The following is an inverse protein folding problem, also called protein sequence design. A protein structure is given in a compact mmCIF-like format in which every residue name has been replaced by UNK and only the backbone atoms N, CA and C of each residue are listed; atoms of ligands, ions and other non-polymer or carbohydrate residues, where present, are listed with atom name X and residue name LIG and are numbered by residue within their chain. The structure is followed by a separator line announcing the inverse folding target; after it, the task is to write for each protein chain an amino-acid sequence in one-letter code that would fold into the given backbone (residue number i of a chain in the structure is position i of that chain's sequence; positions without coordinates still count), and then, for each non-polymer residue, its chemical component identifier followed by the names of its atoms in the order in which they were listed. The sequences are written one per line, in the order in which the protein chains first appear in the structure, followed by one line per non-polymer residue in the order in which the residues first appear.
data_IF_127859588299
#
_entry.id   IF_127859588299
#
_cell.length_a   1.000
_cell.length_b   1.000
_cell.length_c   1.000
_cell.angle_alpha   90.00
_cell.angle_beta   90.00
_cell.angle_gamma   90.00
#
_symmetry.space_group_name_H-M   'P 1'
#
loop_
_entity.id
_entity.type
_entity.pdbx_description
1 polymer ?
#
# COMPACT_ATOMS: atom_id res chain seq x y z
N UNK A 1 -37.66 24.80 -22.40
CA UNK A 1 -37.70 23.01 -21.43
C UNK A 1 -38.25 23.13 -19.92
N UNK A 2 -39.14 22.21 -19.90
CA UNK A 2 -40.01 21.78 -18.89
C UNK A 2 -39.40 22.23 -17.45
N UNK A 3 -39.50 22.53 -16.36
CA UNK A 3 -39.13 22.47 -15.24
C UNK A 3 -38.29 21.05 -14.30
N UNK A 4 -39.05 20.22 -14.57
CA UNK A 4 -38.52 18.52 -14.12
C UNK A 4 -37.29 18.24 -14.94
N UNK A 5 -37.14 18.58 -16.15
CA UNK A 5 -36.06 18.16 -16.41
C UNK A 5 -34.48 18.37 -16.32
N UNK A 6 -34.55 20.10 -15.50
CA UNK A 6 -33.29 20.37 -15.10
C UNK A 6 -33.19 20.11 -13.59
N UNK A 7 -34.14 19.76 -13.20
CA UNK A 7 -34.16 19.37 -11.76
C UNK A 7 -33.20 17.54 -12.23
N UNK A 8 -33.70 16.93 -12.65
CA UNK A 8 -33.09 15.28 -13.22
C UNK A 8 -31.86 15.56 -13.13
N UNK A 9 -31.11 16.71 -14.26
CA UNK A 9 -29.67 16.58 -14.66
C UNK A 9 -29.14 17.26 -13.28
N UNK A 10 -29.58 18.13 -12.74
CA UNK A 10 -28.86 18.58 -11.26
C UNK A 10 -28.59 17.29 -10.31
N UNK A 11 -29.59 16.59 -9.64
CA UNK A 11 -30.00 15.49 -8.85
C UNK A 11 -28.75 14.90 -9.46
N UNK A 12 -28.24 14.07 -11.22
CA UNK A 12 -27.40 13.21 -11.20
C UNK A 12 -26.04 13.71 -11.67
N UNK A 13 -25.90 14.70 -11.70
CA UNK A 13 -24.74 15.85 -11.37
C UNK A 13 -23.98 15.34 -10.08
N UNK A 14 -25.02 15.92 -8.89
CA UNK A 14 -25.05 15.93 -7.37
C UNK A 14 -24.28 14.35 -7.64
N UNK A 15 -25.13 13.39 -7.19
CA UNK A 15 -25.00 11.81 -7.51
C UNK A 15 -24.14 11.52 -8.03
N UNK A 16 -23.16 12.01 -9.20
CA UNK A 16 -22.14 11.72 -9.81
C UNK A 16 -20.87 12.36 -9.79
N UNK A 17 -20.90 13.27 -8.49
CA UNK A 17 -20.03 14.72 -8.05
C UNK A 17 -19.94 13.67 -6.48
N UNK A 18 -20.92 13.20 -5.84
CA UNK A 18 -20.76 12.67 -4.68
C UNK A 18 -20.23 11.24 -4.65
N UNK A 19 -20.54 10.74 -5.46
CA UNK A 19 -19.49 9.32 -6.11
C UNK A 19 -18.47 9.69 -6.20
N UNK A 20 -17.95 10.35 -7.01
CA UNK A 20 -16.18 10.84 -7.52
C UNK A 20 -15.98 11.16 -6.13
N UNK A 21 -15.89 12.11 -5.36
CA UNK A 21 -15.64 12.22 -3.93
C UNK A 21 -15.30 11.32 -2.97
N UNK A 22 -16.18 10.24 -2.72
CA UNK A 22 -16.33 9.20 -1.66
C UNK A 22 -15.24 8.44 -2.04
N UNK A 23 -15.13 8.28 -4.01
CA UNK A 23 -13.77 7.38 -4.29
C UNK A 23 -11.96 8.20 -4.22
N UNK A 24 -12.44 9.87 -3.62
CA UNK A 24 -11.08 10.51 -3.18
C UNK A 24 -10.56 10.09 -2.08
N UNK A 25 -11.64 9.94 -0.93
CA UNK A 25 -11.39 10.02 0.18
C UNK A 25 -10.95 8.71 0.60
N UNK A 26 -11.50 7.36 -0.05
CA UNK A 26 -10.93 6.00 0.11
C UNK A 26 -9.32 5.85 0.11
N UNK A 27 -9.47 6.83 -1.34
CA UNK A 27 -8.24 6.96 -1.90
C UNK A 27 -6.77 7.13 -1.24
N UNK A 28 -7.40 8.59 -0.57
CA UNK A 28 -6.12 9.50 0.54
C UNK A 28 -5.92 8.67 1.48
N UNK A 29 -6.37 7.55 2.31
CA UNK A 29 -6.93 6.90 3.21
C UNK A 29 -5.38 5.69 3.05
N UNK A 30 -5.81 5.50 1.60
CA UNK A 30 -4.78 4.37 1.29
C UNK A 30 -3.27 4.74 0.87
N UNK A 31 -3.40 5.79 1.11
CA UNK A 31 -1.68 6.69 1.15
C UNK A 31 -0.98 6.59 1.96
N UNK A 32 -1.74 6.15 3.76
CA UNK A 32 -0.84 5.79 4.42
C UNK A 32 -0.12 4.40 4.23
N UNK A 33 -0.52 3.64 3.26
CA UNK A 33 0.49 2.20 3.55
C UNK A 33 2.06 2.69 2.93
N UNK A 34 1.94 3.75 2.35
CA UNK A 34 3.42 4.40 1.78
C UNK A 34 4.35 4.71 3.49
N UNK A 35 4.09 5.10 4.37
CA UNK A 35 4.27 5.25 6.04
C UNK A 35 4.67 4.20 6.34
N UNK A 36 6.20 3.96 6.29
CA UNK A 36 6.62 3.03 6.83
C UNK A 36 7.52 3.55 8.57
N UNK A 37 7.68 4.65 8.40
CA UNK A 37 7.66 4.88 10.30
C UNK A 37 6.09 4.73 10.97
N UNK A 38 5.37 4.93 10.81
CA UNK A 38 4.20 4.52 11.64
C UNK A 38 3.66 2.94 11.74
N UNK A 39 4.81 2.51 10.29
CA UNK A 39 4.31 0.66 10.25
C UNK A 39 5.26 0.17 11.37
N UNK A 40 6.49 0.66 11.42
CA UNK A 40 7.66 0.15 12.06
C UNK A 40 7.24 0.55 13.52
N UNK A 41 7.14 1.41 13.83
CA UNK A 41 6.58 1.54 15.28
C UNK A 41 5.49 0.83 16.03
N UNK A 42 4.66 0.20 15.16
CA UNK A 42 3.41 -0.65 15.62
C UNK A 42 3.81 -2.09 15.48
N UNK A 43 4.81 -2.63 14.27
CA UNK A 43 5.41 -3.49 14.21
C UNK A 43 7.32 -3.72 14.62
N UNK A 44 7.77 -3.93 15.58
CA UNK A 44 9.03 -3.89 15.86
C UNK A 44 9.56 -2.97 16.79
N UNK A 45 8.55 -1.89 17.02
CA UNK A 45 9.28 -0.67 17.76
C UNK A 45 10.35 -0.47 17.32
N UNK A 46 10.19 0.22 16.20
CA UNK A 46 11.44 0.67 15.50
C UNK A 46 12.69 0.24 15.86
N UNK A 47 12.86 -0.62 16.51
CA UNK A 47 14.23 -1.35 17.10
C UNK A 47 14.43 -2.46 15.97
N UNK A 48 13.64 -3.48 15.48
CA UNK A 48 13.75 -4.31 14.45
C UNK A 48 14.51 -4.01 13.44
N UNK A 49 13.82 -2.69 12.25
CA UNK A 49 14.35 -1.92 11.47
C UNK A 49 15.65 -1.83 11.71
N UNK A 50 15.86 -1.43 12.81
CA UNK A 50 17.71 -0.89 13.10
C UNK A 50 18.59 -1.61 13.10
N UNK A 51 18.00 -3.26 13.19
CA UNK A 51 19.28 -4.04 12.88
C UNK A 51 19.68 -4.01 11.18
N UNK A 52 19.17 -3.18 10.52
CA UNK A 52 19.81 -3.41 8.87
C UNK A 52 20.87 -2.09 9.23
N UNK A 53 21.00 -1.77 10.22
CA UNK A 53 21.93 -0.75 10.03
C UNK A 53 23.37 -1.06 10.86
N UNK A 54 22.99 -2.52 11.50
CA UNK A 54 24.46 -3.49 11.69
C UNK A 54 25.53 -3.51 10.67
N UNK A 55 26.37 -3.25 11.19
CA UNK A 55 27.61 -3.07 10.06
C UNK A 55 27.30 -2.35 8.71
N UNK A 56 26.47 -1.23 8.71
CA UNK A 56 27.08 -0.43 7.88
C UNK A 56 27.08 0.94 8.45
N UNK A 57 27.40 1.87 7.36
CA UNK A 57 28.19 3.09 7.09
C UNK A 57 26.85 4.36 7.11
N UNK A 58 25.20 3.73 7.47
CA UNK A 58 24.18 4.10 6.94
C UNK A 58 23.68 4.68 8.00
N UNK A 59 24.56 5.01 9.34
CA UNK A 59 24.41 5.48 10.73
C UNK A 59 23.67 6.91 10.88
N UNK A 60 24.15 7.78 9.90
CA UNK A 60 23.51 9.06 9.89
C UNK A 60 22.22 9.04 9.23
N UNK A 61 21.61 8.10 8.43
CA UNK A 61 19.56 8.18 8.51
C UNK A 61 19.17 7.13 9.49
N UNK A 62 19.61 6.92 10.54
CA UNK A 62 19.38 6.27 11.48
C UNK A 62 17.76 6.43 11.80
N UNK A 63 17.39 7.79 11.96
CA UNK A 63 16.32 8.23 12.53
C UNK A 63 15.13 8.80 11.42
N UNK A 64 15.72 8.83 10.02
CA UNK A 64 14.85 9.10 8.79
C UNK A 64 14.69 7.95 8.44
N UNK A 65 13.33 7.91 7.66
CA UNK A 65 12.47 7.20 6.50
C UNK A 65 12.40 7.90 5.23
N UNK A 66 13.26 8.12 5.16
CA UNK A 66 13.40 8.64 3.68
C UNK A 66 13.95 7.65 2.49
N UNK A 67 13.95 8.40 0.91
CA UNK A 67 14.65 7.59 0.08
C UNK A 67 16.04 7.39 0.57
N UNK A 68 16.74 8.23 1.06
CA UNK A 68 18.14 8.51 1.39
C UNK A 68 18.71 7.24 2.38
N UNK A 69 17.76 6.69 3.29
CA UNK A 69 18.31 5.59 4.22
C UNK A 69 18.11 4.53 3.32
N UNK A 70 16.67 3.74 2.79
CA UNK A 70 16.94 3.36 1.81
C UNK A 70 17.56 2.71 1.15
N UNK A 71 17.77 3.64 -0.21
CA UNK A 71 19.09 3.64 -0.69
C UNK A 71 20.46 3.38 -0.35
N UNK A 72 20.87 4.12 1.11
CA UNK A 72 22.22 3.74 1.49
C UNK A 72 21.63 1.94 2.10
N UNK A 73 21.25 1.53 2.73
CA UNK A 73 20.84 0.08 3.61
C UNK A 73 20.63 -0.73 2.47
N UNK A 74 20.06 -0.73 1.01
CA UNK A 74 19.54 -1.06 0.36
C UNK A 74 21.18 -1.74 -0.56
N UNK A 75 21.53 -0.39 -1.00
CA UNK A 75 23.45 -0.43 -1.58
C UNK A 75 24.62 -1.41 -0.71
N UNK A 76 24.36 -1.25 0.88
CA UNK A 76 25.36 -2.01 1.80
C UNK A 76 25.03 -3.11 1.66
N UNK A 77 23.56 -3.56 1.58
CA UNK A 77 23.31 -5.34 1.54
C UNK A 77 23.15 -5.87 0.18
N UNK A 78 23.61 -5.08 -0.86
CA UNK A 78 23.62 -5.49 -2.18
C UNK A 78 22.39 -6.20 -2.36
N UNK A 79 20.83 -5.09 -2.16
CA UNK A 79 20.01 -6.28 -1.96
C UNK A 79 19.13 -5.86 -3.82
N UNK A 80 20.07 -5.16 -4.54
CA UNK A 80 19.10 -4.72 -5.62
C UNK A 80 20.16 -5.36 -6.82
N UNK A 81 19.97 -5.94 -7.74
CA UNK A 81 20.55 -6.14 -9.25
C UNK A 81 20.79 -4.77 -10.03
N UNK A 82 21.31 -4.77 -11.26
CA UNK A 82 21.50 -3.60 -12.23
C UNK A 82 20.13 -3.07 -12.57
N UNK A 83 19.06 -4.16 -12.66
CA UNK A 83 17.56 -4.15 -13.26
C UNK A 83 17.16 -3.01 -12.22
N UNK A 84 17.45 -3.19 -10.80
CA UNK A 84 16.61 -2.68 -9.72
C UNK A 84 15.36 -3.97 -9.26
N UNK A 85 16.15 -5.15 -9.37
CA UNK A 85 15.44 -6.58 -8.36
C UNK A 85 16.20 -6.85 -7.75
N UNK A 86 15.12 -7.47 -6.71
CA UNK A 86 15.85 -8.08 -5.39
C UNK A 86 16.42 -9.56 -5.57
N UNK A 87 18.08 -9.28 -5.13
CA UNK A 87 18.67 -10.49 -5.57
C UNK A 87 18.59 -11.26 -3.73
N UNK A 88 17.98 -12.25 -4.30
CA UNK A 88 17.84 -13.43 -3.22
C UNK A 88 18.66 -13.94 -2.11
N UNK A 89 19.87 -14.72 -2.78
CA UNK A 89 20.35 -14.92 -2.41
C UNK A 89 21.80 -13.71 -1.29
N UNK A 90 21.48 -12.49 -1.39
CA UNK A 90 21.97 -11.42 -0.70
C UNK A 90 20.78 -10.91 0.57
N UNK A 91 19.56 -11.21 0.03
CA UNK A 91 18.28 -10.88 1.28
C UNK A 91 18.27 -11.86 2.34
N UNK A 92 18.36 -13.26 1.26
CA UNK A 92 18.78 -14.44 3.10
C UNK A 92 19.46 -14.23 3.51
N UNK A 93 20.67 -13.82 2.98
CA UNK A 93 22.11 -14.12 4.24
C UNK A 93 21.70 -12.66 4.83
N UNK A 94 21.43 -11.65 4.31
CA UNK A 94 21.07 -10.40 5.46
C UNK A 94 20.07 -11.10 6.30
N UNK A 95 19.19 -11.19 5.72
CA UNK A 95 17.79 -11.74 6.93
C UNK A 95 18.35 -12.86 8.05
N UNK A 96 18.92 -13.78 7.69
CA UNK A 96 19.55 -14.66 8.56
C UNK A 96 20.99 -14.34 9.23
N UNK A 97 21.71 -13.47 8.82
CA UNK A 97 22.31 -12.59 10.02
C UNK A 97 21.95 -11.91 11.11
N UNK A 98 20.49 -11.06 10.71
CA UNK A 98 19.86 -10.23 11.74
C UNK A 98 19.09 -11.00 12.52
N UNK A 99 18.48 -11.81 12.02
CA UNK A 99 17.15 -12.09 12.50
C UNK A 99 17.06 -13.69 13.22
N UNK A 100 18.15 -14.14 13.16
CA UNK A 100 18.37 -15.48 13.22
C UNK A 100 17.26 -16.23 14.48
N UNK A 101 17.55 -17.43 14.26
CA UNK A 101 16.53 -18.10 15.78
C UNK A 101 17.31 -18.38 17.00
N UNK A 102 18.89 -18.22 16.89
CA UNK A 102 19.77 -18.23 17.73
C UNK A 102 19.94 -16.46 18.33
N UNK A 103 19.00 -15.57 18.29
CA UNK A 103 18.86 -14.74 18.45
C UNK A 103 17.53 -13.90 19.21
N UNK A 104 16.24 -14.91 19.01
CA UNK A 104 15.67 -14.97 19.31
C UNK A 104 14.26 -13.87 18.21
N UNK A 105 15.01 -13.38 16.89
CA UNK A 105 14.09 -12.71 16.21
C UNK A 105 13.77 -13.87 14.75
N UNK A 106 13.64 -15.09 14.95
CA UNK A 106 12.85 -15.45 13.72
C UNK A 106 11.89 -15.41 13.21
N UNK A 107 10.96 -15.19 13.73
CA UNK A 107 9.20 -15.13 13.84
C UNK A 107 9.63 -13.64 13.03
N UNK A 108 10.01 -12.68 13.49
CA UNK A 108 10.55 -11.07 12.04
C UNK A 108 10.90 -11.78 11.32
N UNK A 109 12.54 -12.50 11.29
CA UNK A 109 13.17 -12.52 10.22
C UNK A 109 12.42 -13.44 9.22
N UNK A 110 11.39 -14.50 9.41
CA UNK A 110 10.47 -15.32 8.30
C UNK A 110 9.29 -14.27 7.96
N UNK A 111 8.67 -13.53 8.51
CA UNK A 111 7.62 -12.50 8.16
C UNK A 111 8.31 -11.80 7.05
N UNK A 112 9.37 -10.75 7.47
CA UNK A 112 10.27 -10.03 6.79
C UNK A 112 10.56 -11.01 5.42
N UNK A 113 10.85 -12.05 5.50
CA UNK A 113 11.38 -12.84 4.18
C UNK A 113 10.15 -12.49 3.21
N UNK A 114 9.09 -13.46 3.67
CA UNK A 114 7.76 -13.26 3.23
C UNK A 114 7.38 -12.01 2.44
N UNK A 115 7.85 -10.96 3.44
CA UNK A 115 7.22 -9.52 2.55
C UNK A 115 8.11 -9.41 1.47
N UNK A 116 9.48 -9.51 1.22
CA UNK A 116 10.29 -9.17 0.44
C UNK A 116 9.35 -10.06 -0.84
N UNK A 117 9.72 -11.33 -0.72
CA UNK A 117 9.02 -12.18 -1.80
C UNK A 117 7.85 -11.93 -1.84
N UNK A 118 7.26 -11.56 -1.85
CA UNK A 118 5.68 -11.14 -1.80
C UNK A 118 5.59 -9.39 -2.79
N UNK A 119 6.25 -8.91 -2.55
CA UNK A 119 6.97 -7.33 -3.07
C UNK A 119 7.48 -7.85 -4.28
N UNK A 120 8.67 -8.99 -4.54
CA UNK A 120 9.41 -9.17 -5.75
C UNK A 120 7.85 -9.40 -6.51
N UNK A 121 7.43 -10.51 -6.33
CA UNK A 121 5.53 -10.05 -7.50
C UNK A 121 4.87 -9.41 -7.73
N UNK A 122 4.88 -8.05 -6.97
CA UNK A 122 4.04 -6.93 -6.85
C UNK A 122 5.24 -5.73 -7.07
N UNK A 123 6.12 -5.73 -7.35
CA UNK A 123 6.73 -4.53 -7.69
C UNK A 123 6.49 -3.61 -8.66
N UNK A 124 5.95 -4.09 -9.77
CA UNK A 124 5.57 -3.38 -11.00
C UNK A 124 3.68 -2.23 -10.48
N UNK A 125 3.32 -3.13 -10.09
CA UNK A 125 1.68 -2.85 -9.46
C UNK A 125 1.99 -1.73 -8.62
N UNK A 126 3.19 -2.36 -7.36
CA UNK A 126 3.02 -1.04 -6.43
C UNK A 126 4.16 0.32 -6.84
N UNK A 127 5.01 0.01 -7.93
CA UNK A 127 5.14 1.28 -8.64
C UNK A 127 4.41 2.04 -9.32
N UNK A 128 3.32 1.58 -10.16
CA UNK A 128 2.12 1.88 -10.47
C UNK A 128 1.34 2.63 -9.40
N UNK A 129 0.70 2.13 -8.18
CA UNK A 129 0.62 2.93 -7.32
C UNK A 129 1.45 3.71 -6.54
N UNK A 130 2.52 4.04 -6.49
CA UNK A 130 3.28 5.06 -5.65
C UNK A 130 3.09 6.13 -6.92
N UNK A 131 3.00 5.97 -8.58
CA UNK A 131 2.84 6.95 -9.58
C UNK A 131 1.26 7.62 -9.55
N UNK A 132 0.61 6.86 -9.60
CA UNK A 132 -0.58 7.01 -9.41
C UNK A 132 -0.73 7.75 -8.39
N UNK A 133 -0.76 7.95 -6.52
CA UNK A 133 -0.91 8.32 -5.89
C UNK A 133 0.23 9.43 -5.40
N UNK A 134 1.42 9.53 -6.29
CA UNK A 134 2.29 10.81 -5.92
C UNK A 134 2.33 11.72 -5.65
N UNK A 135 0.97 12.49 -6.04
CA UNK A 135 0.93 14.07 -5.88
C UNK A 135 0.20 13.68 -4.43
N UNK A 136 -0.41 13.14 -3.70
CA UNK A 136 -1.52 13.16 -2.83
C UNK A 136 -0.10 12.18 -1.26
N UNK A 137 0.26 11.29 -1.65
CA UNK A 137 1.43 11.08 -1.23
C UNK A 137 2.44 12.00 -0.71
N UNK A 138 2.57 13.17 -1.07
CA UNK A 138 4.30 13.57 -1.19
C UNK A 138 4.49 13.64 0.29
N UNK A 139 3.63 13.41 1.25
CA UNK A 139 3.73 13.63 2.81
C UNK A 139 4.15 12.45 3.37
N UNK A 140 4.23 11.07 2.36
CA UNK A 140 4.23 10.07 3.00
C UNK A 140 5.50 9.12 1.80
N UNK A 141 6.12 9.78 1.01
CA UNK A 141 6.90 9.31 -0.07
C UNK A 141 8.24 9.80 0.56
N UNK A 142 8.10 10.79 1.20
CA UNK A 142 9.69 11.29 1.88
C UNK A 142 11.01 11.07 0.86
N UNK A 143 10.57 11.58 -0.72
CA UNK A 143 11.39 11.63 -1.85
C UNK A 143 12.73 12.74 -1.52
N UNK A 144 13.97 12.53 -1.36
CA UNK A 144 15.06 13.16 -1.23
C UNK A 144 15.27 13.32 -2.95
N UNK A 145 16.16 14.47 -3.89
CA UNK A 145 16.55 14.51 -4.83
C UNK A 145 17.52 14.09 -5.20
N UNK A 146 18.33 13.62 -4.01
CA UNK A 146 19.34 13.20 -4.32
C UNK A 146 19.39 11.76 -4.26
N UNK A 147 18.92 11.47 -4.03
CA UNK A 147 18.69 9.81 -3.57
C UNK A 147 18.31 9.06 -4.72
N UNK A 148 17.98 7.76 -4.81
CA UNK A 148 17.40 7.00 -6.10
C UNK A 148 15.92 6.19 -5.42
N UNK A 149 14.94 6.69 -5.76
CA UNK A 149 13.82 5.82 -5.09
C UNK A 149 13.72 4.76 -5.42
N UNK A 150 14.14 3.63 -6.09
CA UNK A 150 13.79 2.69 -5.89
C UNK A 150 13.73 1.59 -4.70
N UNK A 151 14.98 1.47 -4.20
CA UNK A 151 15.05 1.38 -2.85
C UNK A 151 13.65 2.01 -1.67
N UNK A 152 13.68 2.45 -1.55
CA UNK A 152 12.15 3.45 -0.75
C UNK A 152 10.85 2.31 -1.34
N UNK A 153 11.03 2.73 -2.54
CA UNK A 153 9.60 1.87 -3.15
C UNK A 153 9.02 -0.01 -2.64
N UNK A 154 10.43 -0.75 -2.72
CA UNK A 154 10.77 -1.84 -2.00
C UNK A 154 10.09 -1.77 -0.62
N UNK A 155 10.98 -0.83 -0.05
CA UNK A 155 10.83 -0.75 1.75
C UNK A 155 9.60 -0.45 2.23
N UNK A 156 8.56 0.67 0.91
CA UNK A 156 7.50 1.16 1.54
C UNK A 156 6.43 -0.70 1.14
N UNK A 157 6.86 -1.58 0.56
CA UNK A 157 5.93 -2.58 -0.31
C UNK A 157 5.76 -3.49 1.21
N UNK A 158 7.32 -3.74 1.68
CA UNK A 158 7.83 -4.94 2.57
C UNK A 158 7.35 -4.57 3.97
N UNK A 159 7.28 -3.36 4.22
CA UNK A 159 6.98 -2.73 5.42
C UNK A 159 5.57 -2.66 5.36
N UNK A 160 4.70 -2.36 4.82
CA UNK A 160 3.25 -2.66 4.84
C UNK A 160 2.73 -4.00 4.74
N UNK A 161 3.73 -5.01 3.86
CA UNK A 161 3.32 -6.60 3.74
C UNK A 161 3.60 -7.41 5.24
N UNK A 162 4.60 -6.51 5.75
CA UNK A 162 5.24 -7.01 6.99
C UNK A 162 4.51 -6.68 8.36
N UNK A 163 3.76 -5.31 8.04
CA UNK A 163 2.81 -4.58 9.17
C UNK A 163 1.66 -5.38 9.33
N UNK A 164 0.71 -5.66 7.92
CA UNK A 164 -0.26 -6.61 7.64
C UNK A 164 0.19 -8.29 8.63
N UNK A 165 1.20 -8.72 8.53
CA UNK A 165 1.72 -10.19 9.15
C UNK A 165 2.56 -10.06 9.89
N UNK A 166 2.29 -8.70 10.92
CA UNK A 166 3.29 -8.90 12.05
C UNK A 166 3.36 -9.90 13.15
N UNK A 167 4.41 -10.63 13.40
CA UNK A 167 3.81 -11.77 14.32
C UNK A 167 3.65 -11.00 15.56
N UNK A 168 2.66 -11.73 16.69
CA UNK A 168 2.10 -11.20 17.89
C UNK A 168 3.08 -10.49 18.86
N UNK A 169 4.48 -11.67 19.03
CA UNK A 169 5.02 -10.72 19.86
C UNK A 169 5.92 -9.51 19.73
N UNK A 170 5.76 -9.15 18.61
CA UNK A 170 6.47 -7.76 17.93
C UNK A 170 5.57 -6.63 17.48
N UNK A 171 4.13 -6.86 17.94
CA UNK A 171 2.98 -5.85 17.58
C UNK A 171 2.48 -5.21 18.91
N UNK A 172 2.48 -4.03 18.62
CA UNK A 172 2.34 -3.19 19.67
C UNK A 172 0.51 -2.85 20.10
N UNK A 173 0.56 -3.91 21.08
CA UNK A 173 -1.21 -3.76 21.01
C UNK A 173 -2.04 -2.37 21.85
N UNK A 174 -1.97 -1.33 20.99
CA UNK A 174 -2.72 -0.22 21.35
C UNK A 174 -3.49 0.48 20.15
N UNK A 175 -4.54 1.08 20.76
CA UNK A 175 -5.55 1.83 20.20
C UNK A 175 -5.42 2.10 18.58
N UNK A 176 -4.12 2.87 18.78
CA UNK A 176 -3.84 3.59 17.20
C UNK A 176 -2.77 2.78 16.18
N UNK A 177 -2.22 1.84 16.78
CA UNK A 177 -2.07 0.35 15.78
C UNK A 177 -2.64 -0.85 15.38
N UNK A 178 -3.85 -0.28 16.19
CA UNK A 178 -5.13 -1.40 16.21
C UNK A 178 -6.63 -1.15 15.22
N UNK A 179 -6.14 0.54 15.85
CA UNK A 179 -7.12 1.53 13.89
C UNK A 179 -6.02 1.70 12.80
N UNK A 180 -4.90 1.49 12.44
CA UNK A 180 -4.34 1.73 11.78
C UNK A 180 -4.64 0.91 10.78
N UNK A 181 -4.12 -0.65 11.59
CA UNK A 181 -4.67 -2.14 10.94
C UNK A 181 -5.64 -2.14 10.47
N UNK A 182 -6.26 -1.87 11.16
CA UNK A 182 -7.82 -2.22 10.54
C UNK A 182 -8.01 -0.84 9.27
N UNK A 183 -7.62 0.62 8.83
CA UNK A 183 -7.87 1.23 8.02
C UNK A 183 -6.64 0.24 6.89
N UNK A 184 -5.68 -0.21 7.26
CA UNK A 184 -4.61 -0.33 6.16
C UNK A 184 -5.53 -1.96 5.44
N UNK A 185 -6.14 -2.75 6.17
CA UNK A 185 -6.90 -3.86 5.78
C UNK A 185 -7.72 -3.74 5.02
N UNK A 186 -8.56 -2.80 4.80
CA UNK A 186 -9.29 -2.07 3.81
C UNK A 186 -9.03 -2.00 2.51
N UNK A 187 -7.52 -1.00 2.31
CA UNK A 187 -6.82 -0.77 1.41
C UNK A 187 -5.93 -1.91 0.37
N UNK A 188 -5.37 -3.03 1.48
CA UNK A 188 -5.09 -3.84 0.78
C UNK A 188 -5.60 -4.94 -0.22
N UNK A 189 -7.05 -4.59 -0.53
CA UNK A 189 -7.77 -5.35 -1.79
C UNK A 189 -7.23 -4.40 -2.81
N UNK A 190 -7.29 -3.29 -2.79
CA UNK A 190 -6.43 -2.07 -3.76
C UNK A 190 -5.34 -2.68 -4.51
N UNK A 191 -4.84 -3.13 -3.64
CA UNK A 191 -2.61 -3.45 -3.77
C UNK A 191 -3.07 -4.81 -4.20
N UNK A 192 -3.94 -5.94 -4.12
CA UNK A 192 -3.42 -7.20 -4.27
C UNK A 192 -2.76 -7.83 -2.89
N UNK A 193 -2.36 -6.74 -2.37
CA UNK A 193 -1.83 -7.32 -1.40
C UNK A 193 -1.92 -8.71 0.09
N UNK A 194 -2.98 -9.00 -0.52
CA UNK A 194 -3.74 -10.48 -0.08
C UNK A 194 -3.56 -11.49 -0.92
N UNK A 195 -3.08 -12.74 0.09
CA UNK A 195 -3.49 -14.10 0.28
C UNK A 195 -4.03 -14.31 1.62
N UNK A 196 -5.42 -13.88 1.96
CA UNK A 196 -5.99 -13.99 3.30
C UNK A 196 -5.73 -15.98 3.23
N UNK A 197 -5.31 -15.57 5.08
CA UNK A 197 -5.48 -17.22 5.79
C UNK A 197 -6.42 -16.94 6.12
N UNK A 198 -7.25 -17.99 5.27
CA UNK A 198 -8.65 -18.78 5.87
C UNK A 198 -7.92 -18.94 7.55
N UNK A 199 -8.42 -18.00 8.65
CA UNK A 199 -8.73 -18.56 9.70
C UNK A 199 -10.37 -18.69 10.22
N UNK A 200 -10.16 -19.71 10.58
CA UNK A 200 -11.71 -20.44 10.78
C UNK A 200 -12.07 -19.79 12.20
N UNK A 201 -12.00 -18.89 13.14
CA UNK A 201 -12.14 -18.07 14.01
C UNK A 201 -12.80 -16.85 14.52
N UNK A 202 -13.47 -16.83 13.65
CA UNK A 202 -15.07 -15.95 14.03
C UNK A 202 -16.12 -16.39 13.54
N UNK A 203 -16.57 -17.04 15.02
CA UNK A 203 -18.23 -17.36 15.06
C UNK A 203 -18.57 -16.06 15.76
N UNK A 204 -19.43 -15.42 14.70
CA UNK A 204 -20.82 -14.96 14.75
C UNK A 204 -21.73 -15.41 13.89
N UNK A 205 -22.75 -15.53 14.17
CA UNK A 205 -23.91 -16.00 13.38
C UNK A 205 -24.61 -15.12 12.56
N UNK A 206 -24.98 -15.58 11.73
CA UNK A 206 -25.48 -15.44 10.51
C UNK A 206 -25.92 -14.06 9.92
N UNK A 207 -25.46 -13.73 8.69
CA UNK A 207 -26.21 -13.61 7.35
C UNK A 207 -25.84 -14.12 6.24
N UNK A 208 -26.87 -14.79 5.30
CA UNK A 208 -26.46 -15.16 4.66
C UNK A 208 -25.45 -15.04 3.26
N UNK A 209 -24.97 -15.60 2.54
CA UNK A 209 -24.16 -16.09 1.48
C UNK A 209 -25.35 -16.13 0.11
N UNK A 210 -24.64 -14.51 -0.53
CA UNK A 210 -25.21 -14.60 -1.57
C UNK A 210 -23.55 -14.35 -2.45
N UNK A 211 -23.55 -14.86 -4.05
CA UNK A 211 -22.29 -14.68 -4.63
C UNK A 211 -23.06 -14.02 -5.69
N UNK A 212 -21.93 -13.06 -6.22
CA UNK A 212 -22.51 -12.56 -7.51
C UNK A 212 -21.69 -11.65 -8.30
N UNK A 213 -21.02 -11.88 -8.97
CA UNK A 213 -20.45 -11.15 -10.11
C UNK A 213 -20.10 -10.54 -10.38
N UNK A 214 -18.49 -11.23 -11.48
CA UNK A 214 -17.75 -10.22 -11.92
C UNK A 214 -18.40 -9.81 -13.30
N UNK A 215 -19.80 -9.28 -13.29
CA UNK A 215 -20.13 -7.98 -14.20
C UNK A 215 -20.10 -6.77 -14.30
N UNK A 216 -19.21 -6.20 -13.72
CA UNK A 216 -19.53 -4.49 -13.77
C UNK A 216 -18.46 -3.82 -14.50
N UNK A 217 -17.67 -4.61 -15.45
CA UNK A 217 -16.68 -3.99 -16.15
C UNK A 217 -17.21 -3.83 -17.40
N UNK A 218 -19.05 -4.26 -17.89
CA UNK A 218 -19.04 -3.76 -19.69
C UNK A 218 -19.88 -2.90 -19.38
N UNK A 219 -21.03 -2.50 -18.64
CA UNK A 219 -21.93 -1.09 -17.98
C UNK A 219 -21.12 0.42 -18.62
N UNK A 220 -19.63 0.58 -18.38
CA UNK A 220 -19.70 1.98 -18.73
C UNK A 220 -19.05 2.33 -20.01
N UNK A 221 -18.71 1.55 -20.71
CA UNK A 221 -18.48 1.35 -22.53
C UNK A 221 -19.65 1.82 -23.08
N UNK A 222 -20.85 1.23 -22.58
CA UNK A 222 -22.57 1.54 -23.68
C UNK A 222 -23.06 3.11 -23.24
N UNK A 223 -22.46 3.38 -22.01
CA UNK A 223 -23.59 4.76 -21.81
C UNK A 223 -22.76 5.92 -22.21
N UNK A 224 -21.24 5.89 -22.53
CA UNK A 224 -20.83 7.50 -22.55
C UNK A 224 -20.73 7.87 -24.12
N UNK A 225 -21.30 7.24 -25.14
CA UNK A 225 -21.84 8.19 -26.65
C UNK A 225 -22.72 8.60 -26.25
N UNK A 226 -23.76 8.12 -25.49
CA UNK A 226 -25.42 8.42 -25.49
C UNK A 226 -24.88 10.24 -24.56
N UNK A 227 -24.48 10.04 -23.58
CA UNK A 227 -24.17 11.35 -22.55
C UNK A 227 -23.71 12.45 -23.76
N UNK A 228 -22.53 12.13 -24.76
CA UNK A 228 -21.26 13.12 -25.19
C UNK A 228 -22.34 13.76 -26.38
N UNK A 229 -23.15 12.97 -27.42
CA UNK A 229 -24.55 13.18 -28.44
C UNK A 229 -25.55 13.78 -27.87
N UNK A 230 -25.96 13.71 -26.34
CA UNK A 230 -27.12 14.76 -26.24
C UNK A 230 -26.24 16.51 -25.90
N UNK A 231 -25.39 16.40 -25.09
CA UNK A 231 -24.52 17.40 -25.17
C UNK A 231 -24.17 18.24 -26.56
N UNK A 232 -23.81 17.32 -27.56
CA UNK A 232 -23.44 18.27 -28.87
C UNK A 232 -24.56 19.05 -29.21
N UNK A 233 -25.64 17.99 -29.35
CA UNK A 233 -27.13 18.53 -29.62
C UNK A 233 -27.65 19.90 -29.05
N UNK A 234 -27.25 20.15 -27.46
CA UNK A 234 -27.72 21.07 -26.75
C UNK A 234 -26.87 22.56 -26.81
N UNK A 235 -25.64 22.31 -27.40
CA UNK A 235 -24.64 23.39 -27.78
C UNK A 235 -24.82 24.10 -28.94
N UNK A 236 -25.58 23.59 -29.87
CA UNK A 236 -26.05 23.64 -31.41
C UNK A 236 -27.39 24.57 -31.26
N UNK A 237 -27.95 24.85 -30.11
CA UNK A 237 -29.17 25.53 -29.89
C UNK A 237 -29.28 26.36 -28.87
N UNK A 238 -28.08 27.22 -28.59
CA UNK A 238 -28.00 28.22 -27.90
C UNK A 238 -26.83 29.21 -28.60
#
# INVERSE_FOLDING_TARGET
MPLGLKRIFLILWIVWYMLHLAESEGNLTCTKMLDTRSQDECCGNNVLSRFMFVTTNCSKYWDDFDTCRYECLYNNWNLLDSKNKIQRPELYDMITRLYNPLNGYNNYGLAMKRAFEDCDKLYLKYADFVLLYSAQAQNYLRLDKNCEPFALYYAQCVSGNLFMNCPKEYWRDNVMCNEYKTELISCSKYLGLTTVPNDDTLNEPGLKKNGANGHRKRLIDSIMPVILFMFIGFLRNI
#
